data_IF_996776843799
#
_entry.id   IF_996776843799
#
_cell.length_a   1.000
_cell.length_b   1.000
_cell.length_c   1.000
_cell.angle_alpha   90.00
_cell.angle_beta   90.00
_cell.angle_gamma   90.00
#
_symmetry.space_group_name_H-M   'P 1'
#
loop_
_entity.id
_entity.type
_entity.pdbx_description
1 polymer ?
#
# COMPACT_ATOMS: atom_id res chain seq x y z
N UNK A 1 12.91 -18.36 12.00
CA UNK A 1 13.58 -17.68 11.04
C UNK A 1 12.65 -17.37 10.10
N UNK A 2 11.53 -18.09 9.54
CA UNK A 2 10.26 -18.49 8.88
C UNK A 2 9.48 -17.17 9.21
N UNK A 3 8.96 -16.82 10.04
CA UNK A 3 8.11 -15.39 10.86
C UNK A 3 8.46 -14.17 9.73
N UNK A 4 9.87 -13.77 10.52
CA UNK A 4 11.07 -12.61 9.97
C UNK A 4 11.12 -13.17 8.33
N UNK A 5 11.18 -13.99 7.70
CA UNK A 5 10.89 -13.94 6.06
C UNK A 5 9.83 -13.39 5.61
N UNK A 6 8.97 -14.05 6.74
CA UNK A 6 7.09 -13.37 6.06
C UNK A 6 7.28 -12.37 6.30
N UNK A 7 7.50 -11.28 7.23
CA UNK A 7 7.75 -10.31 7.34
C UNK A 7 8.48 -9.33 6.41
N UNK A 8 9.64 -9.76 5.82
CA UNK A 8 10.73 -9.11 5.23
C UNK A 8 9.98 -9.17 3.98
N UNK A 9 9.38 -10.06 3.09
CA UNK A 9 8.59 -10.48 2.46
C UNK A 9 7.73 -9.70 1.91
N UNK A 10 6.88 -9.25 2.89
CA UNK A 10 5.86 -8.71 3.03
C UNK A 10 5.99 -6.95 2.53
N UNK A 11 6.83 -6.58 3.63
CA UNK A 11 7.69 -5.12 3.74
C UNK A 11 8.04 -4.72 2.01
N UNK A 12 8.72 -5.98 1.54
CA UNK A 12 9.27 -5.89 0.28
C UNK A 12 8.38 -5.66 -1.04
N UNK A 13 7.24 -6.40 -0.73
CA UNK A 13 5.88 -6.49 -1.53
C UNK A 13 4.75 -5.47 -1.81
N UNK A 14 5.03 -4.58 -0.57
CA UNK A 14 4.79 -2.99 -0.57
C UNK A 14 5.12 -2.08 -1.09
N UNK A 15 6.67 -2.48 -0.79
CA UNK A 15 7.77 -0.95 -1.34
C UNK A 15 8.40 -1.51 -2.52
N UNK A 16 8.88 -2.41 -2.64
CA UNK A 16 9.52 -2.29 -3.85
C UNK A 16 8.79 -2.11 -5.59
N UNK A 17 7.80 -2.96 -5.04
CA UNK A 17 7.05 -3.06 -6.25
C UNK A 17 6.40 -1.57 -6.78
N UNK A 18 6.67 -0.54 -5.84
CA UNK A 18 5.32 1.02 -5.99
C UNK A 18 6.25 1.07 -7.12
N UNK A 19 7.93 1.29 -6.84
CA UNK A 19 9.01 1.70 -7.98
C UNK A 19 8.88 1.26 -9.60
N UNK A 20 7.94 0.53 -9.72
CA UNK A 20 7.66 -0.30 -10.75
C UNK A 20 6.60 -0.22 -11.57
N UNK A 21 5.89 -0.24 -10.34
CA UNK A 21 4.41 0.32 -10.80
C UNK A 21 4.25 1.21 -11.17
N UNK A 22 4.30 2.29 -10.02
CA UNK A 22 4.29 4.07 -10.82
C UNK A 22 4.63 4.34 -11.84
N UNK A 23 5.88 3.92 -12.59
CA UNK A 23 5.40 4.02 -13.73
C UNK A 23 5.48 3.70 -14.79
N UNK A 24 5.05 2.07 -14.57
CA UNK A 24 4.04 1.32 -15.36
C UNK A 24 3.04 1.87 -15.68
N UNK A 25 1.97 2.21 -14.54
CA UNK A 25 0.61 2.76 -14.79
C UNK A 25 0.61 3.92 -15.61
N UNK A 26 1.92 4.54 -15.53
CA UNK A 26 1.32 6.40 -15.69
C UNK A 26 1.67 6.16 -17.32
N UNK A 27 2.82 5.41 -17.57
CA UNK A 27 2.91 5.04 -19.46
C UNK A 27 2.21 3.71 -19.87
N UNK A 28 2.24 3.20 -19.45
CA UNK A 28 0.81 1.95 -20.07
C UNK A 28 -0.47 1.35 -18.79
N UNK A 29 -1.06 2.00 -18.67
CA UNK A 29 -2.21 1.50 -17.53
C UNK A 29 -2.46 0.55 -18.09
N UNK A 30 -3.18 -0.14 -19.03
CA UNK A 30 -3.56 -1.29 -19.63
C UNK A 30 -2.74 -2.49 -19.11
N UNK A 31 -1.69 -2.28 -19.11
CA UNK A 31 -0.24 -3.36 -19.28
C UNK A 31 -0.37 -3.61 -17.66
N UNK A 32 0.15 -2.49 -16.79
CA UNK A 32 0.01 -2.86 -15.60
C UNK A 32 -1.37 -3.43 -15.13
N UNK A 33 -2.31 -3.39 -15.55
CA UNK A 33 -3.88 -3.98 -14.99
C UNK A 33 -3.68 -5.22 -15.66
N UNK A 34 -3.07 -5.89 -16.81
CA UNK A 34 -2.89 -7.40 -17.63
C UNK A 34 -2.08 -8.11 -16.59
N UNK A 35 -1.02 -7.26 -16.33
CA UNK A 35 0.20 -7.64 -15.45
C UNK A 35 -0.21 -8.34 -14.23
N UNK A 36 -1.27 -8.08 -13.46
CA UNK A 36 -1.88 -8.20 -12.55
C UNK A 36 -2.39 -10.29 -12.62
N UNK A 37 -2.56 -10.79 -13.88
CA UNK A 37 -3.12 -11.99 -14.67
C UNK A 37 -1.89 -12.75 -13.91
N UNK A 38 -0.36 -12.59 -14.55
CA UNK A 38 0.48 -13.33 -14.43
C UNK A 38 0.85 -13.90 -12.87
N UNK A 39 0.41 -12.52 -11.94
CA UNK A 39 0.76 -13.12 -10.53
C UNK A 39 -0.52 -13.40 -9.74
N UNK A 40 -1.54 -13.69 -10.30
CA UNK A 40 -2.86 -14.08 -9.86
C UNK A 40 -2.62 -15.73 -10.26
N UNK A 41 -2.32 -16.21 -11.59
CA UNK A 41 -1.35 -17.46 -11.98
C UNK A 41 -0.58 -17.87 -11.09
N UNK A 42 0.15 -17.10 -11.18
CA UNK A 42 1.70 -17.62 -10.13
C UNK A 42 1.35 -17.95 -8.48
N UNK A 43 0.25 -16.88 -8.12
CA UNK A 43 -0.45 -17.42 -6.69
C UNK A 43 -1.19 -18.72 -6.47
N UNK A 44 -1.75 -18.88 -7.34
CA UNK A 44 -2.85 -20.48 -7.78
C UNK A 44 -1.80 -21.58 -7.87
N UNK A 45 -0.97 -21.35 -8.69
CA UNK A 45 -0.09 -22.72 -8.76
C UNK A 45 1.01 -22.93 -7.45
N UNK A 46 0.98 -21.68 -6.90
CA UNK A 46 1.89 -22.06 -5.80
C UNK A 46 1.25 -21.85 -4.38
N UNK A 47 -0.31 -22.00 -4.56
CA UNK A 47 -1.00 -22.05 -3.32
C UNK A 47 -1.49 -23.62 -3.05
N UNK A 48 -1.99 -24.20 -4.30
CA UNK A 48 -2.25 -25.60 -4.70
C UNK A 48 -0.93 -26.45 -4.04
N UNK A 49 0.22 -26.09 -3.60
CA UNK A 49 1.56 -27.29 -3.66
C UNK A 49 1.96 -26.51 -2.00
N UNK A 50 2.14 -28.26 -1.31
CA UNK A 50 2.26 -27.63 0.15
C UNK A 50 3.28 -26.98 0.48
N UNK A 51 4.75 -27.24 -0.52
CA UNK A 51 6.07 -27.33 -0.13
C UNK A 51 6.03 -25.04 -0.18
N UNK A 52 4.73 -25.02 -1.29
CA UNK A 52 4.96 -23.46 -1.92
C UNK A 52 3.64 -22.50 -1.25
N UNK A 53 2.80 -22.92 -0.23
CA UNK A 53 1.11 -22.94 -0.11
C UNK A 53 1.49 -21.11 0.45
N UNK A 54 2.05 -21.67 1.57
CA UNK A 54 2.62 -19.80 1.96
C UNK A 54 2.75 -18.82 1.06
N UNK A 55 3.65 -19.06 0.24
CA UNK A 55 4.48 -18.22 -1.03
C UNK A 55 3.18 -17.54 -1.95
N UNK A 56 2.19 -18.64 -2.46
CA UNK A 56 0.99 -18.52 -3.06
C UNK A 56 0.28 -17.89 -2.51
N UNK A 57 -0.46 -18.18 -1.22
CA UNK A 57 -0.89 -17.37 -0.04
C UNK A 57 -0.71 -15.71 -0.56
N UNK A 58 0.56 -15.20 0.27
CA UNK A 58 0.81 -13.94 0.21
C UNK A 58 1.01 -13.31 -1.30
N UNK A 59 1.21 -13.95 -2.39
CA UNK A 59 1.19 -13.29 -3.32
C UNK A 59 -0.25 -12.90 -4.62
N UNK A 60 -0.69 -14.00 -3.53
CA UNK A 60 -2.86 -13.91 -3.67
C UNK A 60 -3.10 -12.22 -2.94
N UNK A 61 -2.40 -11.98 -2.07
CA UNK A 61 -2.95 -10.61 -1.41
C UNK A 61 -2.35 -10.01 -1.89
N UNK A 62 -0.58 -9.64 -2.58
CA UNK A 62 0.09 -8.61 -3.07
C UNK A 62 -0.74 -8.83 -4.43
N UNK A 63 -1.52 -9.82 -5.43
CA UNK A 63 -1.70 -9.66 -6.70
C UNK A 63 -3.47 -8.88 -6.63
N UNK A 64 -4.32 -8.89 -5.22
CA UNK A 64 -4.74 -8.31 -5.17
C UNK A 64 -4.67 -6.35 -4.79
N UNK A 65 -3.75 -6.11 -4.17
CA UNK A 65 -2.99 -4.82 -4.09
C UNK A 65 -2.53 -4.03 -5.19
N UNK A 66 -1.97 -5.07 -6.22
CA UNK A 66 -1.40 -4.87 -7.62
C UNK A 66 -3.05 -4.62 -8.88
N UNK A 67 -3.34 -5.30 -8.43
CA UNK A 67 -5.02 -5.13 -9.19
C UNK A 67 -5.27 -3.56 -8.74
N UNK A 68 -5.90 -3.36 -7.26
CA UNK A 68 -6.32 -1.96 -6.82
C UNK A 68 -5.31 -1.44 -7.54
N UNK A 69 -4.07 -0.99 -6.80
CA UNK A 69 -3.44 0.18 -7.42
C UNK A 69 -3.32 0.36 -8.91
N UNK A 70 -3.11 -1.00 -9.91
CA UNK A 70 -3.13 -0.18 -11.14
C UNK A 70 -4.50 0.20 -11.62
N UNK A 71 -5.67 -0.13 -11.35
CA UNK A 71 -7.17 0.33 -11.53
C UNK A 71 -6.84 1.84 -11.13
N UNK A 72 -6.42 2.20 -9.98
CA UNK A 72 -6.61 3.59 -9.05
C UNK A 72 -5.43 4.29 -9.54
N UNK A 73 -4.71 3.98 -9.72
CA UNK A 73 -3.19 5.05 -10.75
C UNK A 73 -3.29 5.23 -12.17
N UNK A 74 -3.69 4.11 -12.59
CA UNK A 74 -3.89 3.74 -14.26
C UNK A 74 -5.13 5.30 -14.96
N UNK A 75 -6.28 5.28 -14.04
CA UNK A 75 -7.82 5.84 -14.10
C UNK A 75 -8.27 6.19 -13.74
N UNK A 76 -8.06 6.73 -12.16
CA UNK A 76 -8.83 7.44 -11.17
C UNK A 76 -7.70 8.01 -10.44
N UNK A 77 -6.48 8.75 -10.94
CA UNK A 77 -5.51 8.80 -9.87
C UNK A 77 -5.89 10.33 -9.54
N UNK A 78 -6.68 10.98 -10.80
CA UNK A 78 -7.17 12.50 -10.57
C UNK A 78 -7.93 12.95 -9.34
N UNK A 79 -8.67 12.04 -8.57
CA UNK A 79 -9.73 12.02 -7.76
C UNK A 79 -9.12 11.08 -6.07
N UNK A 80 -8.56 11.99 -5.28
CA UNK A 80 -8.17 11.07 -4.38
C UNK A 80 -8.74 10.79 -3.18
N UNK A 81 -9.95 11.06 -3.58
CA UNK A 81 -11.09 10.62 -2.85
C UNK A 81 -11.84 8.92 -3.34
N UNK A 82 -11.15 8.50 -5.05
CA UNK A 82 -11.28 7.53 -5.27
C UNK A 82 -10.67 6.09 -4.58
N UNK A 83 -9.33 6.84 -4.03
CA UNK A 83 -8.03 6.09 -3.90
C UNK A 83 -8.37 4.73 -2.86
N UNK A 84 -9.15 4.93 -1.71
CA UNK A 84 -9.34 4.16 -0.81
C UNK A 84 -10.48 2.91 -1.37
N UNK A 85 -11.86 3.66 -1.70
CA UNK A 85 -12.66 2.54 -2.10
C UNK A 85 -12.50 1.51 -3.44
N UNK A 86 -11.33 2.53 -4.10
CA UNK A 86 -10.77 1.32 -5.65
C UNK A 86 -9.90 0.20 -4.24
N UNK A 87 -9.25 0.58 -3.74
CA UNK A 87 -7.80 0.11 -2.72
C UNK A 87 -8.31 -1.34 -1.85
N UNK A 88 -9.81 -0.84 -1.67
CA UNK A 88 -10.81 -1.57 -1.05
C UNK A 88 -11.17 -2.88 -1.82
N UNK A 89 -11.43 -2.89 -3.22
CA UNK A 89 -12.06 -4.25 -4.42
C UNK A 89 -11.61 -5.22 -3.84
N UNK A 90 -10.65 -5.40 -3.18
CA UNK A 90 -10.25 -6.81 -2.69
C UNK A 90 -10.50 -7.23 -0.74
N UNK A 91 -11.14 -6.62 -0.41
CA UNK A 91 -11.44 -6.71 0.95
C UNK A 91 -12.83 -7.62 1.03
N UNK A 92 -13.82 -8.02 0.27
CA UNK A 92 -15.02 -8.62 -0.08
C UNK A 92 -14.15 -10.18 -0.29
N UNK A 93 -12.88 -10.22 -0.93
CA UNK A 93 -12.55 -11.40 -1.52
C UNK A 93 -11.38 -11.92 0.03
N UNK A 94 -10.76 -10.79 0.94
CA UNK A 94 -10.24 -11.10 1.80
C UNK A 94 -10.95 -11.31 2.93
N UNK A 95 -12.03 -11.01 3.29
CA UNK A 95 -13.28 -11.18 4.79
C UNK A 95 -13.41 -12.83 3.81
N UNK A 96 -13.75 -13.00 2.86
CA UNK A 96 -14.51 -14.65 2.69
C UNK A 96 -13.19 -15.83 2.79
N UNK A 97 -12.13 -15.51 2.42
CA UNK A 97 -11.04 -16.02 2.99
C UNK A 97 -10.63 -16.53 4.43
N UNK A 98 -10.78 -15.48 4.99
CA UNK A 98 -10.75 -15.21 6.59
C UNK A 98 -11.77 -16.24 7.47
N UNK A 99 -13.46 -16.22 6.33
CA UNK A 99 -14.23 -16.66 7.22
C UNK A 99 -13.96 -18.31 6.95
N UNK A 100 -13.37 -18.89 5.50
CA UNK A 100 -13.10 -20.08 5.39
C UNK A 100 -11.94 -20.96 5.83
N UNK A 101 -10.81 -19.93 6.88
CA UNK A 101 -9.75 -20.18 7.34
C UNK A 101 -8.74 -20.59 6.14
N UNK A 102 -8.85 -20.14 5.17
CA UNK A 102 -8.01 -20.17 4.04
C UNK A 102 -7.13 -18.87 3.61
N UNK A 103 -5.93 -18.96 3.22
CA UNK A 103 -5.56 -17.74 2.32
C UNK A 103 -5.04 -16.63 3.71
N UNK A 104 -5.06 -16.83 4.61
CA UNK A 104 -4.73 -15.87 6.05
C UNK A 104 -3.91 -15.23 5.43
N UNK A 105 -2.91 -15.35 4.87
CA UNK A 105 -1.46 -14.78 5.35
C UNK A 105 -1.15 -13.78 4.38
N UNK A 106 -1.87 -14.17 2.98
CA UNK A 106 -2.30 -13.14 2.36
C UNK A 106 -2.95 -12.43 2.80
N UNK A 107 -4.53 -12.67 2.92
CA UNK A 107 -5.37 -11.62 3.71
C UNK A 107 -4.96 -10.89 4.42
N UNK A 108 -3.72 -11.44 5.37
CA UNK A 108 -3.60 -10.14 6.48
C UNK A 108 -2.88 -9.28 6.26
N UNK A 109 -1.73 -10.02 5.05
CA UNK A 109 -1.08 -8.78 3.88
C UNK A 109 -1.75 -7.84 3.47
N UNK A 110 -3.12 -8.38 2.44
CA UNK A 110 -4.15 -7.04 2.01
C UNK A 110 -4.42 -5.98 3.21
N UNK A 111 -4.94 -6.90 4.01
CA UNK A 111 -5.48 -5.99 5.08
C UNK A 111 -4.59 -5.18 6.09
N UNK A 112 -3.68 -5.24 6.19
CA UNK A 112 -1.95 -4.27 6.61
C UNK A 112 -1.89 -3.34 5.31
N UNK A 113 -2.14 -3.70 4.26
CA UNK A 113 -1.69 -2.95 3.72
C UNK A 113 -2.91 -1.39 2.87
N UNK A 114 -4.11 -2.35 2.64
CA UNK A 114 -5.28 -1.23 3.49
C UNK A 114 -5.55 -0.22 4.25
N UNK A 115 -5.45 -1.41 5.60
CA UNK A 115 -5.25 0.07 6.51
C UNK A 115 -3.72 0.67 6.66
N UNK A 116 -3.17 0.68 6.33
CA UNK A 116 -1.63 2.15 5.58
C UNK A 116 -2.21 2.65 4.75
N UNK A 117 -3.04 2.29 3.94
CA UNK A 117 -3.50 3.19 2.71
C UNK A 117 -4.55 4.23 3.37
N UNK A 118 -5.71 3.49 3.97
CA UNK A 118 -6.97 4.39 4.37
C UNK A 118 -6.23 5.21 6.07
N UNK A 119 -5.13 4.95 6.23
CA UNK A 119 -4.84 6.06 7.29
C UNK A 119 -3.75 7.28 6.75
N UNK A 120 -2.86 6.97 5.83
CA UNK A 120 -2.50 7.76 4.89
C UNK A 120 -3.07 8.73 4.42
N UNK A 121 -4.53 8.13 3.63
CA UNK A 121 -5.77 8.58 3.00
C UNK A 121 -6.20 9.73 4.01
N UNK A 122 -6.58 9.27 5.42
CA UNK A 122 -7.06 10.56 6.17
C UNK A 122 -6.11 11.12 6.23
N UNK A 123 -4.60 11.11 6.91
CA UNK A 123 -4.12 12.08 7.10
C UNK A 123 -4.20 12.99 5.53
N UNK A 124 -4.06 12.84 4.48
CA UNK A 124 -4.23 13.54 3.34
C UNK A 124 -5.19 14.22 3.40
N UNK A 125 -6.51 14.05 3.68
CA UNK A 125 -8.08 14.79 3.89
C UNK A 125 -7.55 15.87 5.10
N UNK A 126 -7.33 15.20 6.15
CA UNK A 126 -7.28 16.23 7.27
C UNK A 126 -6.26 17.42 7.18
N UNK A 127 -5.32 17.21 6.47
CA UNK A 127 -4.12 18.08 6.07
C UNK A 127 -4.54 19.30 5.05
N UNK A 128 -5.31 18.66 4.43
CA UNK A 128 -5.86 19.67 3.04
C UNK A 128 -4.54 19.08 1.74
N UNK A 129 -4.22 18.37 2.07
CA UNK A 129 -3.21 18.03 0.67
C UNK A 129 -4.10 16.92 -0.40
N UNK A 130 -5.19 17.27 -0.35
CA UNK A 130 -6.18 16.29 -1.90
C UNK A 130 -5.75 17.47 -2.79
N UNK A 131 -6.05 18.86 -2.58
CA UNK A 131 -6.17 19.81 -3.60
C UNK A 131 -4.43 19.29 -4.24
N UNK A 132 -3.53 19.57 -3.84
CA UNK A 132 -2.47 19.86 -4.02
C UNK A 132 -2.45 18.09 -5.17
N UNK A 133 -2.68 17.33 -4.48
CA UNK A 133 -2.98 15.75 -5.25
C UNK A 133 -3.20 15.89 -6.73
N UNK A 134 -4.41 16.85 -6.53
CA UNK A 134 -4.97 16.94 -7.87
C UNK A 134 -4.49 17.72 -8.70
N UNK A 135 -3.80 18.66 -8.45
CA UNK A 135 -2.65 19.53 -8.80
C UNK A 135 -1.52 19.19 -9.50
N UNK A 136 -0.67 18.09 -9.06
CA UNK A 136 -0.12 17.03 -9.24
C UNK A 136 -0.45 16.13 -10.52
N UNK A 137 -1.04 15.82 -10.16
CA UNK A 137 -1.92 14.66 -11.86
C UNK A 137 -2.58 15.52 -12.68
N UNK A 138 -2.40 16.68 -12.97
CA UNK A 138 -2.61 18.14 -13.97
C UNK A 138 -1.70 18.16 -14.34
N UNK A 139 -0.49 18.75 -13.95
CA UNK A 139 0.53 19.42 -14.24
C UNK A 139 1.72 18.69 -14.83
N UNK A 140 2.22 19.53 -15.65
CA UNK A 140 3.63 18.76 -16.03
C UNK A 140 4.67 18.61 -15.56
N UNK A 141 5.39 17.76 -15.96
CA UNK A 141 6.15 17.58 -14.61
C UNK A 141 7.19 18.65 -14.28
N UNK A 142 7.48 19.66 -15.03
CA UNK A 142 8.51 20.85 -14.76
C UNK A 142 7.68 21.79 -14.09
N UNK A 143 6.34 21.46 -13.78
CA UNK A 143 5.42 22.24 -12.78
C UNK A 143 4.81 21.57 -11.43
N UNK A 144 5.65 20.22 -11.73
CA UNK A 144 4.91 19.47 -10.19
C UNK A 144 6.20 20.01 -8.65
N UNK A 145 7.17 19.85 -9.22
CA UNK A 145 7.89 20.62 -7.99
C UNK A 145 7.48 21.87 -7.32
N UNK A 146 7.12 22.73 -7.34
CA UNK A 146 6.70 23.70 -6.88
C UNK A 146 5.44 23.42 -6.37
N UNK A 147 4.29 22.53 -6.90
CA UNK A 147 3.28 22.30 -5.82
C UNK A 147 3.89 20.90 -5.36
N UNK A 148 4.63 20.02 -5.15
CA UNK A 148 5.24 19.42 -3.83
C UNK A 148 5.81 19.95 -2.83
N UNK A 149 6.43 21.18 -2.82
CA UNK A 149 6.79 22.35 -1.96
C UNK A 149 5.77 23.02 -1.63
N UNK A 150 4.71 23.42 -2.06
CA UNK A 150 3.51 24.12 -1.37
C UNK A 150 3.07 23.37 -0.24
N UNK A 151 2.62 21.81 -0.75
CA UNK A 151 2.42 20.65 -0.22
C UNK A 151 3.05 20.34 0.78
N UNK A 152 4.57 20.58 0.86
CA UNK A 152 5.30 20.44 2.24
C UNK A 152 5.09 21.45 3.18
N UNK A 153 4.18 22.58 2.32
CA UNK A 153 4.13 24.11 3.60
C UNK A 153 2.68 23.71 4.32
N UNK A 154 2.15 22.59 3.94
CA UNK A 154 0.70 22.13 4.53
C UNK A 154 1.65 21.06 5.86
N UNK A 155 2.25 20.25 5.60
CA UNK A 155 2.83 19.18 6.56
C UNK A 155 3.49 20.15 7.52
N UNK A 156 4.04 20.86 7.39
CA UNK A 156 5.07 21.77 8.10
C UNK A 156 4.03 22.64 9.07
N UNK A 157 3.10 22.73 9.10
CA UNK A 157 2.10 22.93 9.93
C UNK A 157 2.13 22.78 11.45
N UNK A 158 1.69 23.15 11.96
CA UNK A 158 1.75 22.28 13.82
C UNK A 158 0.56 21.59 13.55
N UNK A 159 -0.79 21.49 12.73
CA UNK A 159 -1.43 20.56 12.72
C UNK A 159 -0.87 19.51 11.56
N UNK A 160 -0.42 20.02 10.76
CA UNK A 160 0.11 18.77 9.91
C UNK A 160 0.92 17.97 10.63
N UNK A 161 2.26 18.68 11.21
CA UNK A 161 2.78 17.76 12.20
C UNK A 161 2.29 16.88 13.43
N UNK A 162 1.01 17.73 13.62
CA UNK A 162 0.23 16.88 14.97
C UNK A 162 -0.62 15.92 14.62
N UNK A 163 -1.02 15.84 13.48
CA UNK A 163 -1.46 14.70 12.11
C UNK A 163 -0.54 13.08 12.08
N UNK A 164 0.71 14.09 11.48
CA UNK A 164 1.46 13.04 11.06
C UNK A 164 2.42 12.16 12.60
N UNK A 165 2.25 12.74 13.57
CA UNK A 165 2.77 12.37 14.81
C UNK A 165 1.54 10.94 15.33
N UNK A 166 0.06 11.58 14.90
CA UNK A 166 -0.69 10.61 15.33
C UNK A 166 -0.72 9.61 14.52
N UNK A 167 -0.66 9.55 13.42
CA UNK A 167 -0.55 8.42 12.13
C UNK A 167 0.31 7.78 12.74
N UNK A 168 1.50 8.21 12.63
CA UNK A 168 3.19 7.61 12.89
C UNK A 168 2.62 6.37 14.12
N UNK A 169 1.94 7.34 15.38
CA UNK A 169 1.75 6.33 16.50
C UNK A 169 0.92 5.51 16.24
N UNK A 170 0.11 5.50 15.77
CA UNK A 170 -0.98 4.39 15.52
C UNK A 170 -0.57 3.54 14.52
N UNK A 171 0.26 3.88 13.28
CA UNK A 171 0.81 2.75 12.62
C UNK A 171 1.64 1.74 13.11
N UNK A 172 2.60 2.44 13.90
CA UNK A 172 3.48 1.71 14.78
C UNK A 172 2.86 0.86 16.17
N UNK A 173 2.04 1.74 16.54
CA UNK A 173 1.14 0.95 17.87
C UNK A 173 1.07 -0.50 17.08
N UNK A 174 -0.10 -0.38 15.80
CA UNK A 174 -0.59 -1.72 15.13
C UNK A 174 0.25 -2.60 14.86
N UNK A 175 1.25 -1.83 13.99
CA UNK A 175 2.65 -2.81 13.64
C UNK A 175 3.10 -3.51 14.94
N UNK A 176 3.51 -3.25 15.97
CA UNK A 176 4.00 -3.48 16.95
C UNK A 176 3.47 -4.70 17.87
N UNK A 177 2.22 -4.31 17.73
CA UNK A 177 1.10 -5.36 18.85
C UNK A 177 0.63 -6.40 17.86
N UNK A 178 0.64 -6.07 16.42
CA UNK A 178 0.70 -7.59 15.79
C UNK A 178 2.11 -7.92 15.72
N UNK A 179 3.29 -8.05 15.59
CA UNK A 179 4.40 -8.54 16.05
C UNK A 179 3.74 -9.31 17.49
N UNK A 180 3.30 -9.18 18.20
CA UNK A 180 3.20 -10.15 19.59
C UNK A 180 2.70 -11.33 19.09
N UNK A 181 2.05 -11.38 18.12
CA UNK A 181 1.53 -13.01 17.90
C UNK A 181 2.62 -13.43 16.98
N UNK A 182 2.82 -14.73 17.11
CA UNK A 182 4.03 -15.63 16.33
C UNK A 182 3.44 -16.16 15.13
N UNK A 183 1.66 -16.07 14.98
CA UNK A 183 1.46 -16.67 13.53
C UNK A 183 1.84 -15.96 12.32
N UNK A 184 1.84 -16.48 11.38
CA UNK A 184 2.58 -16.24 10.26
C UNK A 184 2.06 -15.23 9.19
N UNK A 185 0.58 -14.60 9.50
CA UNK A 185 -0.52 -14.10 9.26
C UNK A 185 -0.52 -12.65 9.83
N UNK A 186 -0.57 -12.38 11.18
CA UNK A 186 0.13 -11.26 11.96
C UNK A 186 1.26 -10.46 11.62
N UNK A 187 2.59 -11.92 10.74
CA UNK A 187 3.81 -11.03 10.70
C UNK A 187 3.68 -10.60 9.16
N UNK A 188 2.63 -11.00 8.36
CA UNK A 188 2.52 -10.63 7.15
C UNK A 188 1.85 -9.00 7.45
N UNK A 189 0.86 -9.13 7.76
CA UNK A 189 0.40 -7.71 8.22
C UNK A 189 1.06 -6.96 8.10
N UNK A 190 1.61 -7.04 9.88
CA UNK A 190 2.68 -6.16 10.55
C UNK A 190 3.60 -5.35 9.47
N UNK A 191 4.17 -6.49 8.55
CA UNK A 191 5.07 -6.10 7.42
C UNK A 191 4.55 -5.07 6.33
N UNK A 192 3.55 -5.19 6.26
CA UNK A 192 2.75 -4.56 5.71
C UNK A 192 2.22 -2.84 5.64
N UNK A 193 2.39 -2.75 7.08
CA UNK A 193 2.18 -1.70 8.08
C UNK A 193 3.42 -1.38 8.10
N UNK A 194 4.57 -1.59 8.40
CA UNK A 194 5.19 -0.85 8.54
C UNK A 194 6.11 -0.44 7.01
N UNK A 195 5.84 -1.06 6.21
CA UNK A 195 6.27 -0.79 4.78
C UNK A 195 5.68 0.59 4.15
N UNK A 196 4.51 0.74 4.74
CA UNK A 196 3.56 2.28 4.89
C UNK A 196 4.55 3.14 5.63
N UNK A 197 4.61 3.53 6.38
CA UNK A 197 6.01 3.94 7.06
C UNK A 197 7.54 4.38 6.61
N UNK A 198 8.03 3.40 5.99
CA UNK A 198 9.13 3.49 5.12
C UNK A 198 8.85 4.10 4.03
N UNK A 199 7.75 3.51 3.02
CA UNK A 199 7.06 4.25 1.88
C UNK A 199 7.19 5.43 2.01
N UNK A 200 6.47 6.18 2.85
CA UNK A 200 5.47 7.66 2.79
C UNK A 200 6.90 8.40 3.63
N UNK A 201 7.70 7.81 4.76
CA UNK A 201 9.07 8.38 5.25
C UNK A 201 9.82 8.56 4.29
N UNK A 202 10.70 7.68 2.87
CA UNK A 202 11.01 8.06 1.91
C UNK A 202 10.43 9.03 0.73
N UNK A 203 9.46 9.19 0.72
CA UNK A 203 8.87 10.28 -0.08
C UNK A 203 8.56 11.79 0.71
N UNK A 204 8.65 11.57 1.80
CA UNK A 204 8.72 12.84 3.02
C UNK A 204 10.12 13.67 2.84
N UNK A 205 11.06 12.60 2.97
CA UNK A 205 12.47 12.90 2.66
C UNK A 205 13.34 13.33 0.99
N UNK A 206 12.40 12.89 -0.07
CA UNK A 206 12.78 12.89 -0.89
C UNK A 206 12.27 14.19 -1.41
N UNK A 207 10.79 14.69 -0.99
CA UNK A 207 10.52 15.75 -1.20
C UNK A 207 10.64 16.65 -0.64
N UNK A 208 11.27 16.56 0.80
CA UNK A 208 12.11 17.39 1.59
C UNK A 208 13.30 18.14 0.84
N UNK A 209 14.33 17.17 0.43
CA UNK A 209 15.84 17.04 -0.03
C UNK A 209 15.68 17.64 -1.61
N UNK A 210 14.63 18.12 -2.08
CA UNK A 210 14.26 18.88 -3.77
C UNK A 210 13.96 20.26 -3.59
#
# INVERSE_FOLDING_TARGET
>A
MQQWLVFGASAFLVSIPVFVQAPLVRLYPTISLISTIPWFVLSLILIFRPKTQLWGDLLLGFAGCWLAGSIYWGWFRWEPILHLPIEAIGLPFAIWCLGKSWGKVGAYFYLGSLLGTAITDVYFYLTGLMPYWRQVMHAEPELAMPIFQSAIGQIDTPWGIGCAIVLIAVLLTVGLLSLRDRTLHWRAFSGAVFSTLLVDGLFWLAASAA
#
